data_IF_014798667747
#
_entry.id   IF_014798667747
#
_cell.length_a   1.000
_cell.length_b   1.000
_cell.length_c   1.000
_cell.angle_alpha   90.00
_cell.angle_beta   90.00
_cell.angle_gamma   90.00
#
_symmetry.space_group_name_H-M   'P 1'
#
loop_
_entity.id
_entity.type
_entity.pdbx_description
1 polymer ?
#
# COMPACT_ATOMS: atom_id res chain seq x y z
N UNK A 1 -5.88 21.06 -9.61
CA UNK A 1 -6.30 21.87 -8.61
C UNK A 1 -4.78 21.84 -7.55
N UNK A 2 -4.37 22.95 -7.72
CA UNK A 2 -3.01 23.37 -6.65
C UNK A 2 -3.34 22.91 -4.92
N UNK A 3 -3.13 22.18 -4.49
CA UNK A 3 -3.77 21.60 -2.83
C UNK A 3 -2.33 22.43 -2.21
N UNK A 4 -2.66 23.30 -1.47
CA UNK A 4 -1.77 24.18 -0.83
C UNK A 4 -1.82 23.24 0.41
N UNK A 5 -0.31 22.63 0.96
CA UNK A 5 -0.76 22.20 2.25
C UNK A 5 0.29 23.13 3.27
N UNK A 6 0.07 24.12 3.90
CA UNK A 6 0.62 25.10 4.99
C UNK A 6 1.54 23.65 6.24
N UNK A 7 2.62 23.96 6.47
CA UNK A 7 3.40 23.20 7.51
C UNK A 7 3.47 24.36 8.90
N UNK A 8 2.93 24.59 9.57
CA UNK A 8 3.52 24.95 10.46
C UNK A 8 4.68 24.33 11.70
N UNK A 9 6.03 24.90 11.61
CA UNK A 9 6.60 24.60 12.45
C UNK A 9 6.51 25.82 13.27
N UNK A 10 6.11 25.15 14.49
CA UNK A 10 6.18 26.44 15.86
C UNK A 10 7.62 26.02 16.64
N UNK A 11 8.08 27.48 16.59
CA UNK A 11 9.27 27.50 17.50
C UNK A 11 9.17 27.27 19.11
N UNK A 12 9.62 26.02 19.74
CA UNK A 12 9.82 26.02 20.76
C UNK A 12 10.48 25.04 21.10
N UNK A 13 11.78 25.01 20.78
CA UNK A 13 13.22 24.06 20.76
C UNK A 13 15.00 24.90 21.04
N UNK A 14 14.53 25.73 21.83
CA UNK A 14 15.74 26.16 22.63
C UNK A 14 16.87 25.31 23.68
N UNK A 15 16.06 24.33 23.81
CA UNK A 15 17.00 23.18 24.33
C UNK A 15 17.72 21.64 24.57
N UNK A 16 17.37 21.15 23.12
CA UNK A 16 17.87 19.84 22.65
C UNK A 16 18.43 19.91 21.10
N UNK A 17 20.13 19.74 21.47
CA UNK A 17 21.05 19.65 20.38
C UNK A 17 20.89 19.88 18.57
N UNK A 18 21.12 19.63 17.81
CA UNK A 18 20.97 20.07 16.13
C UNK A 18 21.78 18.41 16.05
N UNK A 19 20.62 17.53 15.79
CA UNK A 19 21.03 16.78 14.38
C UNK A 19 19.19 15.69 14.09
N UNK A 20 18.22 16.00 15.20
CA UNK A 20 17.49 15.32 14.83
C UNK A 20 16.17 15.61 13.52
N UNK A 21 16.65 17.22 13.57
CA UNK A 21 15.56 17.58 12.27
C UNK A 21 15.61 17.55 10.85
N UNK A 22 16.86 16.93 10.63
CA UNK A 22 17.07 16.61 8.50
C UNK A 22 16.31 15.22 8.16
N UNK A 23 16.14 14.09 9.23
CA UNK A 23 15.81 13.60 9.11
C UNK A 23 13.96 13.22 8.74
N UNK A 24 13.29 14.75 9.75
CA UNK A 24 11.98 14.82 9.44
C UNK A 24 11.73 15.49 7.98
N UNK A 25 12.16 16.07 7.69
CA UNK A 25 12.05 16.92 6.35
C UNK A 25 12.08 15.99 5.24
N UNK A 26 13.43 15.20 4.98
CA UNK A 26 13.61 14.14 3.82
C UNK A 26 12.51 13.10 4.19
N UNK A 27 11.98 12.85 5.26
CA UNK A 27 11.06 11.99 5.08
C UNK A 27 9.86 11.87 4.54
N UNK A 28 9.47 13.47 4.23
CA UNK A 28 8.62 14.27 3.81
C UNK A 28 8.19 14.14 2.66
N UNK A 29 9.69 14.02 1.93
CA UNK A 29 9.54 14.83 0.39
C UNK A 29 9.88 12.79 -0.20
N UNK A 30 10.19 11.92 0.17
CA UNK A 30 10.26 10.80 -0.61
C UNK A 30 8.90 10.25 -0.50
N UNK A 31 7.72 10.66 0.19
CA UNK A 31 6.55 10.08 0.32
C UNK A 31 5.58 10.29 -1.05
N UNK A 32 5.78 11.47 -1.86
CA UNK A 32 5.04 12.03 -2.81
C UNK A 32 5.38 12.05 -4.36
N UNK A 33 5.08 12.17 -5.49
CA UNK A 33 5.38 11.83 -6.98
C UNK A 33 5.77 12.82 -7.55
N UNK A 34 6.31 12.92 -8.50
CA UNK A 34 7.31 14.05 -9.30
C UNK A 34 6.83 15.07 -9.74
N UNK A 35 5.70 15.40 -9.67
CA UNK A 35 4.90 16.62 -10.27
C UNK A 35 4.08 17.45 -9.37
N UNK A 36 4.72 17.79 -8.59
CA UNK A 36 3.86 18.71 -7.52
C UNK A 36 5.06 19.84 -7.56
N UNK A 37 4.65 20.92 -7.50
CA UNK A 37 5.11 22.17 -7.08
C UNK A 37 5.42 22.85 -5.25
N UNK A 38 6.25 22.62 -4.67
CA UNK A 38 6.36 23.41 -3.19
C UNK A 38 6.56 24.69 -3.11
N UNK A 39 5.40 25.81 -1.92
CA UNK A 39 6.16 26.86 -1.98
C UNK A 39 6.68 27.13 -0.25
N UNK A 40 7.99 27.29 -0.01
CA UNK A 40 8.09 27.70 1.42
C UNK A 40 8.50 29.04 1.56
N UNK A 41 7.69 29.12 3.20
CA UNK A 41 7.99 30.47 3.37
C UNK A 41 9.22 30.80 4.66
N UNK A 42 10.61 30.42 4.09
CA UNK A 42 11.71 30.93 5.00
C UNK A 42 12.22 31.89 5.15
N UNK A 43 13.07 32.44 5.86
CA UNK A 43 14.15 33.75 6.36
C UNK A 43 15.54 33.52 5.19
N UNK A 44 16.13 34.73 4.19
CA UNK A 44 16.61 34.59 3.21
C UNK A 44 18.56 34.24 3.63
N UNK A 45 17.96 33.25 4.61
CA UNK A 45 19.71 32.61 5.30
C UNK A 45 20.38 31.55 4.55
N UNK A 46 19.49 30.66 4.04
CA UNK A 46 19.87 29.67 3.79
C UNK A 46 19.92 29.03 2.05
N UNK A 47 19.50 29.87 1.13
CA UNK A 47 19.66 29.38 -0.33
C UNK A 47 20.94 29.23 -0.78
N UNK A 48 21.92 28.92 -0.64
CA UNK A 48 23.16 28.57 -1.07
C UNK A 48 23.81 27.41 -1.44
N UNK A 49 23.00 26.05 -1.20
CA UNK A 49 23.59 24.74 -1.11
C UNK A 49 22.55 24.14 -1.47
N UNK A 50 21.71 24.11 -3.12
CA UNK A 50 21.27 23.00 -3.59
C UNK A 50 20.85 23.48 -5.09
N UNK A 51 21.99 23.04 -5.71
CA UNK A 51 21.15 23.05 -7.30
C UNK A 51 22.00 21.39 -7.51
N UNK A 52 20.13 21.08 -8.36
CA UNK A 52 20.44 19.72 -8.94
C UNK A 52 19.85 20.31 -10.38
N UNK A 53 20.29 19.51 -11.83
CA UNK A 53 19.68 20.07 -12.94
C UNK A 53 18.36 19.90 -13.36
N UNK A 54 17.45 18.90 -12.52
CA UNK A 54 16.41 18.57 -13.17
C UNK A 54 14.60 19.03 -12.12
N UNK A 55 15.01 20.56 -11.54
CA UNK A 55 13.60 21.22 -11.14
C UNK A 55 13.69 22.33 -11.83
N UNK A 56 12.69 23.18 -11.62
CA UNK A 56 12.72 24.33 -12.51
C UNK A 56 11.78 25.36 -10.72
N UNK A 57 12.82 26.26 -10.77
CA UNK A 57 12.80 26.37 -9.72
C UNK A 57 11.98 27.72 -9.60
N UNK A 58 10.68 28.19 -9.63
CA UNK A 58 9.98 29.57 -9.52
C UNK A 58 10.49 30.51 -8.32
N UNK A 59 11.69 31.23 -8.52
CA UNK A 59 12.14 32.63 -7.55
C UNK A 59 10.85 33.85 -7.52
N UNK A 60 10.10 33.80 -6.53
CA UNK A 60 9.35 35.06 -6.36
C UNK A 60 9.90 36.00 -6.15
N UNK A 61 10.69 36.48 -6.17
CA UNK A 61 11.68 37.81 -6.10
C UNK A 61 11.38 39.36 -6.13
N UNK A 62 10.27 39.55 -6.84
CA UNK A 62 9.22 40.86 -7.52
C UNK A 62 8.26 40.90 -6.74
N UNK A 63 7.16 39.91 -5.90
CA UNK A 63 5.86 40.22 -6.05
C UNK A 63 5.82 41.02 -4.80
N UNK A 64 5.76 42.30 -5.21
CA UNK A 64 5.17 43.40 -3.99
C UNK A 64 4.63 43.38 -3.22
N UNK A 65 4.02 42.04 -2.64
CA UNK A 65 3.14 42.24 -1.19
C UNK A 65 3.05 40.56 -0.47
N UNK A 66 4.86 40.19 -0.26
CA UNK A 66 4.84 38.65 0.85
C UNK A 66 4.00 39.20 1.63
N UNK A 67 4.09 40.64 2.51
CA UNK A 67 3.37 41.21 4.00
C UNK A 67 2.50 40.75 4.56
N UNK A 68 1.33 40.37 3.46
CA UNK A 68 0.27 39.77 3.48
C UNK A 68 -0.65 38.01 3.90
N UNK A 69 0.82 36.98 3.26
CA UNK A 69 0.45 35.91 3.36
C UNK A 69 1.65 35.24 4.81
N UNK A 70 2.86 35.90 5.11
CA UNK A 70 3.85 35.29 6.17
C UNK A 70 3.41 36.55 7.23
N UNK A 71 2.81 36.66 8.04
CA UNK A 71 2.37 37.62 9.53
C UNK A 71 2.18 37.08 10.59
N UNK A 72 3.04 36.17 11.63
CA UNK A 72 2.83 35.74 12.89
C UNK A 72 1.87 37.05 13.93
N UNK A 73 0.68 36.11 14.27
CA UNK A 73 0.09 37.24 15.46
C UNK A 73 -1.03 37.91 14.72
N UNK A 74 -2.39 37.16 14.28
CA UNK A 74 -3.68 37.70 15.04
C UNK A 74 -4.53 35.95 14.42
N UNK A 75 -4.77 35.63 15.61
CA UNK A 75 -5.73 34.72 15.05
C UNK A 75 -6.66 34.58 16.57
N UNK A 76 -8.04 35.61 16.42
CA UNK A 76 -8.63 35.34 17.83
C UNK A 76 -9.47 34.01 16.99
N UNK A 77 -9.62 33.02 18.47
CA UNK A 77 -10.09 31.82 18.94
C UNK A 77 -11.56 32.68 18.69
N UNK A 78 -12.50 31.92 17.46
CA UNK A 78 -13.64 32.06 17.63
C UNK A 78 -13.87 30.53 17.82
N UNK A 79 -14.02 30.50 19.39
CA UNK A 79 -14.54 29.48 20.10
C UNK A 79 -16.15 29.70 19.93
N UNK A 80 -16.91 29.25 19.12
CA UNK A 80 -17.96 29.46 19.28
C UNK A 80 -18.52 28.12 20.71
N UNK A 81 -18.83 29.10 22.06
CA UNK A 81 -19.65 28.86 22.61
C UNK A 81 -21.24 28.82 22.35
N UNK A 82 -21.93 28.47 22.16
CA UNK A 82 -23.02 28.81 22.97
C UNK A 82 -23.71 27.88 24.57
N UNK A 83 -23.45 28.66 25.41
CA UNK A 83 -24.28 27.97 27.01
C UNK A 83 -25.15 29.05 27.23
N UNK A 84 -26.25 29.29 27.52
CA UNK A 84 -27.27 27.89 27.80
C UNK A 84 -28.32 28.51 27.66
N UNK A 85 -29.49 27.48 27.92
CA UNK A 85 -30.80 27.36 27.94
C UNK A 85 -30.66 26.22 28.61
N UNK A 86 -31.46 25.57 29.89
CA UNK A 86 -32.35 24.68 30.59
C UNK A 86 -33.13 23.93 29.98
N UNK A 87 -32.98 22.67 30.33
CA UNK A 87 -34.12 21.51 29.73
C UNK A 87 -34.79 21.10 30.92
N UNK A 88 -35.98 21.64 30.46
CA UNK A 88 -37.55 21.32 31.78
C UNK A 88 -37.52 19.55 30.95
N UNK A 89 -37.60 18.63 32.37
CA UNK A 89 -38.13 17.11 31.80
C UNK A 89 -39.30 17.42 31.46
N UNK A 90 -39.43 16.46 30.43
CA UNK A 90 -40.77 16.18 29.49
C UNK A 90 -41.62 15.34 30.31
N UNK A 91 -42.59 15.29 31.14
CA UNK A 91 -43.41 14.40 31.23
C UNK A 91 -44.15 13.81 30.15
N UNK A 92 -45.25 12.48 30.79
CA UNK A 92 -45.37 11.43 29.57
C UNK A 92 -46.80 12.34 29.34
N UNK A 93 -46.94 12.59 28.21
CA UNK A 93 -48.15 13.34 27.26
C UNK A 93 -49.16 11.51 26.39
N UNK A 94 -49.79 11.46 27.49
CA UNK A 94 -51.15 10.24 26.82
C UNK A 94 -51.42 10.88 25.45
N UNK A 95 -51.26 10.08 24.43
CA UNK A 95 -52.27 10.38 23.18
C UNK A 95 -53.90 9.58 23.45
N UNK A 96 -54.67 10.90 23.44
CA UNK A 96 -55.58 10.34 23.21
C UNK A 96 -56.35 10.60 21.50
N UNK A 97 -56.56 9.03 21.54
CA UNK A 97 -57.34 8.69 20.26
C UNK A 97 -58.78 9.63 19.97
N UNK A 98 -58.33 10.26 18.77
CA UNK A 98 -59.71 11.11 18.69
C UNK A 98 -59.95 10.79 16.62
N UNK A 99 -60.95 10.54 16.86
CA UNK A 99 -61.33 9.72 15.23
C UNK A 99 -61.99 10.51 14.42
N UNK A 100 -61.27 11.02 13.22
CA UNK A 100 -61.66 11.74 12.44
C UNK A 100 -62.02 10.52 10.98
N UNK A 101 -63.74 10.55 10.98
CA UNK A 101 -64.68 10.28 9.98
C UNK A 101 -63.96 11.01 8.57
N UNK A 102 -63.19 10.59 7.75
CA UNK A 102 -62.60 10.32 6.60
C UNK A 102 -63.53 10.38 5.38
N UNK A 103 -64.70 10.38 4.47
CA UNK A 103 -64.91 10.09 3.32
C UNK A 103 -64.32 9.90 2.76
N UNK A 104 -64.43 8.04 2.49
CA UNK A 104 -63.12 8.16 1.40
C UNK A 104 -63.91 8.10 -0.35
N UNK A 105 -62.65 9.10 -1.62
CA UNK A 105 -62.65 8.58 -2.40
C UNK A 105 -61.71 7.53 -2.62
N UNK A 106 -62.47 6.28 -3.23
CA UNK A 106 -61.74 5.53 -3.57
C UNK A 106 -61.03 5.46 -5.39
N UNK A 107 -59.77 6.06 -5.45
CA UNK A 107 -58.67 5.80 -6.99
C UNK A 107 -58.41 4.59 -6.62
N UNK A 108 -58.67 3.55 -7.33
CA UNK A 108 -57.87 2.39 -7.49
C UNK A 108 -56.58 2.48 -7.97
N UNK A 109 -55.49 2.57 -7.55
CA UNK A 109 -54.09 2.48 -7.57
C UNK A 109 -53.88 1.24 -7.77
N UNK A 110 -53.70 0.49 -8.68
CA UNK A 110 -53.04 -0.60 -9.14
C UNK A 110 -51.96 -0.92 -8.19
N UNK A 111 -51.49 -2.54 -8.16
CA UNK A 111 -50.59 -2.88 -7.62
C UNK A 111 -49.21 -1.91 -7.78
N UNK A 112 -48.28 -1.99 -7.03
CA UNK A 112 -46.76 -0.97 -7.45
C UNK A 112 -46.02 -2.44 -7.07
N UNK A 113 -45.76 -3.26 -8.34
CA UNK A 113 -45.07 -4.27 -8.13
C UNK A 113 -43.54 -3.45 -7.31
N UNK A 114 -43.10 -3.54 -6.45
CA UNK A 114 -41.79 -3.55 -5.59
C UNK A 114 -40.91 -4.26 -6.06
N UNK A 115 -40.14 -4.01 -7.00
CA UNK A 115 -38.80 -4.23 -7.24
C UNK A 115 -37.58 -4.67 -6.47
N UNK A 116 -37.58 -5.40 -5.66
CA UNK A 116 -37.05 -5.39 -4.16
C UNK A 116 -35.60 -4.36 -4.89
N UNK A 117 -35.14 -3.29 -3.98
CA UNK A 117 -34.31 -2.65 -4.19
C UNK A 117 -33.05 -3.45 -4.04
N UNK A 118 -32.30 -3.52 -5.21
CA UNK A 118 -30.97 -4.50 -5.66
C UNK A 118 -29.96 -2.89 -4.72
N UNK A 119 -29.85 -3.32 -3.63
CA UNK A 119 -28.52 -2.52 -2.52
C UNK A 119 -27.48 -2.37 -3.45
N UNK A 120 -27.09 -1.73 -4.16
CA UNK A 120 -26.35 -0.73 -4.53
C UNK A 120 -24.92 -0.78 -3.47
N UNK A 121 -24.82 -1.74 -2.92
CA UNK A 121 -23.43 -1.75 -1.95
C UNK A 121 -22.62 -0.81 -1.96
N UNK A 122 -21.78 0.10 -1.57
CA UNK A 122 -21.14 1.08 -1.92
C UNK A 122 -19.76 0.23 -1.74
N UNK A 123 -19.28 -0.50 -2.95
CA UNK A 123 -18.74 -1.26 -3.22
C UNK A 123 -17.17 0.18 -3.96
N UNK A 124 -16.71 0.16 -3.53
CA UNK A 124 -15.31 0.97 -3.86
C UNK A 124 -15.78 2.22 -5.31
N UNK A 125 -16.27 3.47 -5.25
CA UNK A 125 -16.65 4.15 -6.20
C UNK A 125 -15.55 4.26 -7.19
N UNK A 126 -14.17 4.13 -6.27
CA UNK A 126 -12.78 4.52 -7.65
C UNK A 126 -12.56 3.38 -8.07
N UNK A 127 -12.44 2.78 -8.95
CA UNK A 127 -11.17 1.43 -9.71
C UNK A 127 -10.40 2.25 -9.45
N UNK A 128 -9.16 0.68 -9.12
CA UNK A 128 -8.19 0.72 -8.53
C UNK A 128 -7.39 1.00 -10.17
N UNK A 129 -6.76 1.72 -10.02
CA UNK A 129 -5.43 1.84 -11.44
C UNK A 129 -4.93 0.56 -11.37
N UNK A 130 -4.97 0.07 -12.79
CA UNK A 130 -4.27 -1.14 -12.82
C UNK A 130 -4.54 -2.48 -12.10
N UNK A 131 -5.96 -2.78 -11.92
CA UNK A 131 -6.73 -3.71 -11.02
C UNK A 131 -7.94 -3.72 -11.48
N UNK A 132 -8.69 -5.02 -11.62
CA UNK A 132 -9.84 -5.22 -11.88
C UNK A 132 -10.67 -6.13 -10.58
N UNK A 133 -11.50 -5.67 -10.14
CA UNK A 133 -12.17 -6.48 -8.27
C UNK A 133 -12.80 -7.18 -9.24
N UNK A 134 -12.85 -8.55 -8.33
CA UNK A 134 -12.89 -10.17 -8.75
C UNK A 134 -14.29 -10.25 -8.04
N UNK A 135 -14.53 -9.59 -6.92
CA UNK A 135 -15.61 -9.94 -5.81
C UNK A 135 -15.20 -10.41 -4.45
N UNK A 136 -16.37 -11.22 -3.73
CA UNK A 136 -15.37 -11.02 -2.19
C UNK A 136 -15.46 -12.68 -2.39
N UNK A 137 -14.38 -13.02 -2.06
CA UNK A 137 -14.15 -14.20 -1.57
C UNK A 137 -14.34 -14.74 -0.56
N UNK A 138 -14.27 -16.69 -0.08
CA UNK A 138 -14.18 -17.11 1.33
C UNK A 138 -12.06 -17.48 1.59
N UNK A 139 -12.01 -17.34 2.75
CA UNK A 139 -10.65 -18.19 2.93
C UNK A 139 -10.88 -19.53 2.36
N UNK A 140 -9.41 -20.34 2.46
CA UNK A 140 -9.38 -21.38 1.61
C UNK A 140 -9.81 -22.80 3.02
N UNK A 141 -9.92 -23.70 2.81
CA UNK A 141 -9.75 -24.92 3.15
C UNK A 141 -8.42 -24.63 3.99
N UNK A 142 -8.63 -24.81 5.04
CA UNK A 142 -7.44 -24.41 6.51
C UNK A 142 -6.91 -23.63 6.54
N UNK A 143 -7.25 -22.75 5.92
CA UNK A 143 -5.51 -22.06 5.17
C UNK A 143 -6.16 -20.18 4.80
N UNK A 144 -5.14 -19.84 4.48
CA UNK A 144 -5.46 -18.05 3.87
C UNK A 144 -5.80 -18.22 2.33
N UNK A 145 -6.77 -17.30 2.21
CA UNK A 145 -6.90 -17.82 0.28
C UNK A 145 -5.65 -16.68 -0.47
N UNK A 146 -5.10 -16.01 -0.22
CA UNK A 146 -3.93 -15.52 -0.25
C UNK A 146 -2.87 -15.34 0.37
N UNK A 147 -1.82 -16.59 0.21
CA UNK A 147 -0.52 -16.85 0.90
C UNK A 147 0.68 -16.13 1.01
N UNK A 148 0.86 -15.33 0.25
CA UNK A 148 2.70 -14.78 -0.06
C UNK A 148 2.89 -14.06 1.02
N UNK A 149 1.89 -13.36 1.17
CA UNK A 149 2.14 -11.91 2.39
C UNK A 149 0.89 -11.33 2.51
N UNK A 150 1.34 -11.46 3.83
CA UNK A 150 -0.12 -10.06 4.66
C UNK A 150 0.55 -8.95 5.47
N UNK A 151 -0.59 -7.80 5.49
CA UNK A 151 -0.41 -6.54 5.55
C UNK A 151 -0.80 -6.41 6.70
N UNK A 152 -0.79 -5.94 7.92
CA UNK A 152 -2.05 -5.07 8.57
C UNK A 152 -1.67 -3.81 8.62
N UNK A 153 -2.87 -2.80 8.85
CA UNK A 153 -2.64 -1.44 8.60
C UNK A 153 -3.86 -0.37 9.41
N UNK A 154 -3.87 -0.08 10.65
CA UNK A 154 -4.64 0.53 11.39
C UNK A 154 -5.16 1.33 10.56
N UNK A 155 -4.90 1.93 9.27
CA UNK A 155 -5.60 2.90 8.41
C UNK A 155 -5.28 2.55 6.93
N UNK A 156 -5.54 0.88 7.08
CA UNK A 156 -5.50 0.32 5.63
C UNK A 156 -6.78 1.24 4.45
N UNK A 157 -6.71 1.34 3.53
CA UNK A 157 -7.28 1.58 1.95
C UNK A 157 -7.24 0.54 1.36
N UNK A 158 -8.20 0.37 0.38
CA UNK A 158 -7.80 -1.01 -0.91
C UNK A 158 -6.81 -0.37 -1.24
N UNK A 159 -6.31 1.08 -1.88
CA UNK A 159 -4.83 1.31 -2.82
C UNK A 159 -3.85 1.11 -1.96
N UNK A 160 -3.46 1.09 -0.54
CA UNK A 160 -2.45 0.62 0.16
C UNK A 160 -2.22 -0.88 0.16
N UNK A 161 -3.36 -1.16 0.20
CA UNK A 161 -3.12 -2.99 -0.09
C UNK A 161 -2.63 -3.46 -1.01
N UNK A 162 -3.00 -2.57 -2.37
CA UNK A 162 -2.67 -2.35 -3.93
C UNK A 162 -1.21 -2.10 -4.06
N UNK A 163 -0.63 -0.89 -3.26
CA UNK A 163 1.04 -1.33 -3.13
C UNK A 163 1.58 -1.44 -2.78
N UNK A 164 1.32 -2.48 -1.61
CA UNK A 164 1.91 -3.43 -0.86
C UNK A 164 2.28 -4.36 -1.28
N UNK A 165 1.43 -5.13 -2.17
CA UNK A 165 1.30 -6.00 -3.54
C UNK A 165 1.30 -6.16 -4.28
N UNK A 166 1.97 -4.61 -4.89
CA UNK A 166 1.93 -4.40 -6.50
C UNK A 166 3.21 -5.35 -7.39
N UNK A 167 3.51 -6.33 -5.92
CA UNK A 167 4.51 -7.65 -7.20
C UNK A 167 3.56 -8.59 -7.83
N UNK A 168 2.62 -9.16 -6.37
CA UNK A 168 1.52 -10.11 -6.53
C UNK A 168 0.70 -9.98 -7.89
N UNK A 169 -0.18 -11.58 -8.25
CA UNK A 169 -1.04 -11.13 -9.32
C UNK A 169 -2.25 -10.85 -8.54
N UNK A 170 -2.39 -10.98 -7.42
CA UNK A 170 -3.85 -10.90 -6.58
C UNK A 170 -3.21 -10.09 -5.64
N UNK A 171 -4.43 -9.06 -4.95
CA UNK A 171 -4.38 -8.88 -3.53
C UNK A 171 -5.83 -8.98 -2.91
N UNK A 172 -6.08 -8.91 -1.77
CA UNK A 172 -7.49 -9.09 -1.26
C UNK A 172 -7.10 -8.49 0.54
N UNK A 173 -8.40 -7.77 0.46
CA UNK A 173 -8.55 -6.55 1.96
C UNK A 173 -9.34 -7.58 2.44
N UNK A 174 -9.74 -7.86 3.90
CA UNK A 174 -10.01 -8.23 4.69
C UNK A 174 -10.09 -7.51 6.24
N UNK A 175 -11.39 -7.94 6.62
CA UNK A 175 -11.68 -7.59 8.40
C UNK A 175 -11.01 -6.17 8.61
N UNK A 176 -11.50 -4.76 7.64
CA UNK A 176 -11.33 -4.05 7.26
C UNK A 176 -9.55 -3.21 7.46
N UNK A 177 -8.62 -4.19 8.40
CA UNK A 177 -6.92 -3.71 8.64
C UNK A 177 -6.22 -4.61 7.78
N UNK A 178 -6.76 -5.48 7.17
CA UNK A 178 -5.94 -6.83 6.42
C UNK A 178 -5.87 -6.53 5.14
N UNK A 179 -4.56 -6.85 4.76
CA UNK A 179 -3.90 -7.27 3.59
C UNK A 179 -3.45 -8.09 3.62
N UNK A 180 -3.62 -9.08 1.97
CA UNK A 180 -3.34 -10.00 1.78
C UNK A 180 -2.63 -10.44 0.22
N UNK A 181 -1.96 -10.92 -0.25
CA UNK A 181 -1.18 -11.01 -1.40
C UNK A 181 -0.99 -12.06 -1.65
N UNK A 182 -1.14 -12.39 -3.05
CA UNK A 182 -0.76 -13.93 -3.55
C UNK A 182 -1.15 -13.82 -5.31
N UNK A 183 -0.41 -14.92 -5.75
CA UNK A 183 -0.19 -14.93 -7.32
C UNK A 183 -1.49 -16.09 -7.81
N UNK A 184 -2.18 -16.59 -6.69
CA UNK A 184 -3.23 -17.37 -6.80
C UNK A 184 -4.12 -17.59 -5.73
N UNK A 185 -5.53 -17.53 -6.03
CA UNK A 185 -6.37 -18.22 -4.63
C UNK A 185 -6.16 -19.53 -4.75
N UNK A 186 -5.68 -19.87 -3.34
CA UNK A 186 -5.71 -21.48 -2.76
C UNK A 186 -6.85 -22.08 -2.82
N UNK A 187 -6.84 -23.22 -3.36
CA UNK A 187 -7.71 -24.88 -2.91
C UNK A 187 -8.75 -24.31 -1.85
N UNK A 188 -9.85 -24.19 -2.41
CA UNK A 188 -10.94 -24.04 -1.28
C UNK A 188 -11.73 -22.84 -0.85
N UNK A 189 -11.25 -21.70 -1.56
CA UNK A 189 -11.29 -20.44 -1.70
C UNK A 189 -12.01 -20.20 -3.14
N UNK A 190 -13.74 -20.27 -2.65
CA UNK A 190 -14.44 -19.53 -3.40
C UNK A 190 -15.25 -18.35 -3.31
N UNK A 191 -15.83 -18.00 -4.47
CA UNK A 191 -16.61 -17.40 -4.37
C UNK A 191 -17.90 -16.94 -3.47
N UNK A 192 -17.60 -15.81 -2.98
CA UNK A 192 -19.42 -15.29 -1.69
C UNK A 192 -19.97 -14.28 -2.19
N UNK A 193 -21.42 -14.03 -1.56
CA UNK A 193 -22.16 -13.07 -2.15
C UNK A 193 -21.58 -11.99 -1.62
N UNK A 194 -21.77 -10.67 -2.40
CA UNK A 194 -20.82 -9.44 -2.31
C UNK A 194 -21.22 -8.94 -0.85
N UNK A 195 -22.32 -8.89 0.00
CA UNK A 195 -22.51 -8.38 1.02
C UNK A 195 -22.15 -9.16 1.99
N UNK A 196 -21.48 -10.52 1.92
CA UNK A 196 -20.92 -10.99 2.81
C UNK A 196 -19.35 -10.07 3.03
N UNK A 197 -18.80 -9.30 2.07
CA UNK A 197 -17.89 -8.05 2.24
C UNK A 197 -17.97 -6.93 2.45
N UNK A 198 -19.20 -6.20 3.69
CA UNK A 198 -19.57 -5.30 3.78
C UNK A 198 -18.21 -4.29 5.08
N UNK A 199 -17.52 -4.92 5.53
CA UNK A 199 -16.58 -4.06 6.29
C UNK A 199 -15.87 -2.90 6.02
N UNK A 200 -16.44 -1.97 6.46
CA UNK A 200 -15.83 -0.62 6.06
C UNK A 200 -13.88 -0.47 5.80
N UNK A 201 -13.13 -0.12 4.96
CA UNK A 201 -11.72 0.10 5.25
C UNK A 201 -11.18 0.84 6.45
N UNK A 202 -10.62 0.77 7.39
CA UNK A 202 -10.21 1.42 8.27
C UNK A 202 -9.42 2.44 7.92
N UNK A 203 -9.02 2.67 6.97
CA UNK A 203 -8.33 4.07 6.95
C UNK A 203 -9.52 5.02 5.73
N UNK A 204 -10.63 4.34 4.81
CA UNK A 204 -11.37 5.19 4.44
C UNK A 204 -12.80 4.32 4.43
N UNK A 205 -13.55 5.23 5.37
CA UNK A 205 -14.84 4.45 5.47
C UNK A 205 -16.22 4.73 3.99
N UNK A 206 -15.19 5.04 2.66
CA UNK A 206 -15.94 5.50 1.90
C UNK A 206 -16.03 3.81 0.89
N UNK A 207 -14.52 3.13 1.40
CA UNK A 207 -14.61 1.83 0.69
C UNK A 207 -14.80 0.83 1.51
N UNK A 208 -15.09 -0.44 1.00
CA UNK A 208 -15.16 -1.85 1.85
C UNK A 208 -13.98 -2.75 1.77
N UNK A 209 -13.64 -3.35 2.75
CA UNK A 209 -12.50 -3.76 3.07
C UNK A 209 -13.06 -5.45 3.72
N UNK A 210 -13.26 -6.31 2.60
CA UNK A 210 -13.75 -7.88 3.17
C UNK A 210 -15.07 -8.03 4.40
N UNK A 211 -14.76 -8.84 5.11
CA UNK A 211 -15.68 -9.19 6.74
C UNK A 211 -15.25 -10.17 6.37
N UNK A 212 -15.65 -10.68 7.70
CA UNK A 212 -15.20 -11.85 8.61
C UNK A 212 -15.10 -13.66 7.98
N UNK A 213 -13.86 -13.92 7.50
CA UNK A 213 -13.19 -14.88 6.63
C UNK A 213 -13.52 -14.56 5.18
N UNK A 214 -14.06 -13.13 4.74
CA UNK A 214 -13.96 -12.88 3.37
C UNK A 214 -13.05 -11.68 2.84
N UNK A 215 -12.92 -11.71 1.75
CA UNK A 215 -11.86 -10.83 0.94
C UNK A 215 -12.37 -10.04 -0.28
N UNK A 216 -12.57 -9.11 0.04
CA UNK A 216 -12.63 -8.20 -1.46
C UNK A 216 -11.32 -8.50 -1.88
N UNK A 217 -11.29 -9.60 -3.44
CA UNK A 217 -10.20 -10.02 -4.29
C UNK A 217 -9.98 -8.74 -5.35
N UNK A 218 -8.98 -8.45 -5.64
CA UNK A 218 -8.14 -7.62 -7.19
C UNK A 218 -7.78 -8.20 -7.47
N UNK A 219 -7.39 -8.62 -9.10
CA UNK A 219 -6.77 -9.06 -9.66
C UNK A 219 -6.12 -7.67 -10.76
N UNK A 220 -4.36 -7.74 -10.48
CA UNK A 220 -4.13 -7.08 -11.44
C UNK A 220 -4.13 -7.19 -13.01
N UNK A 221 -3.92 -6.53 -13.86
CA UNK A 221 -4.26 -5.90 -15.30
C UNK A 221 -3.16 -5.39 -16.05
N UNK A 222 -2.34 -5.73 -16.81
CA UNK A 222 -2.23 -7.05 -17.35
C UNK A 222 -1.48 -8.05 -15.40
N UNK A 223 -1.94 -9.30 -15.24
CA UNK A 223 -0.93 -10.14 -14.25
C UNK A 223 0.47 -9.95 -14.24
N UNK A 224 1.51 -10.21 -13.45
CA UNK A 224 2.96 -10.09 -12.78
C UNK A 224 2.96 -11.68 -13.60
N UNK A 225 3.85 -11.76 -14.87
CA UNK A 225 4.37 -12.61 -14.97
C UNK A 225 4.59 -14.01 -14.08
N UNK A 226 4.48 -14.97 -14.11
CA UNK A 226 3.93 -16.05 -13.07
C UNK A 226 5.30 -16.33 -12.64
N UNK A 227 5.36 -16.43 -11.42
CA UNK A 227 6.93 -16.68 -10.90
C UNK A 227 7.59 -17.53 -11.91
N UNK A 228 8.62 -17.86 -12.47
CA UNK A 228 8.96 -19.04 -12.94
C UNK A 228 9.26 -20.33 -12.10
N UNK A 229 8.96 -21.25 -12.75
CA UNK A 229 9.25 -22.67 -11.86
C UNK A 229 10.57 -23.02 -11.82
N UNK A 230 11.28 -23.22 -10.74
CA UNK A 230 12.56 -23.05 -10.54
C UNK A 230 12.04 -24.29 -8.58
N UNK A 231 13.78 -24.63 -8.64
CA UNK A 231 13.62 -26.12 -7.73
C UNK A 231 14.80 -25.24 -7.20
N UNK A 232 14.79 -24.70 -5.65
CA UNK A 232 16.33 -24.76 -4.44
C UNK A 232 17.17 -25.98 -4.41
N UNK A 233 18.56 -25.46 -5.20
CA UNK A 233 19.55 -26.48 -5.01
C UNK A 233 20.76 -26.14 -3.74
N UNK A 234 20.67 -25.12 -3.12
CA UNK A 234 21.07 -25.10 -1.72
C UNK A 234 22.02 -23.66 -2.30
N UNK A 235 23.24 -23.77 -0.76
CA UNK A 235 24.27 -23.21 -0.62
C UNK A 235 25.40 -23.45 -1.38
N UNK A 236 25.68 -22.42 -2.51
CA UNK A 236 27.39 -22.64 -2.92
C UNK A 236 28.14 -22.28 -2.74
N UNK A 237 29.42 -22.37 -2.91
CA UNK A 237 30.51 -21.78 -3.16
C UNK A 237 30.69 -21.08 -4.07
N UNK A 238 31.01 -19.81 -4.05
CA UNK A 238 31.19 -18.78 -4.78
C UNK A 238 32.85 -17.62 -5.25
N UNK A 239 33.70 -18.32 -5.78
CA UNK A 239 34.88 -17.54 -5.55
C UNK A 239 34.88 -16.36 -6.52
N UNK A 240 35.25 -15.43 -5.95
CA UNK A 240 35.44 -14.13 -7.10
C UNK A 240 36.01 -14.06 -8.15
N UNK A 241 36.69 -14.67 -8.28
CA UNK A 241 38.04 -15.32 -9.27
C UNK A 241 37.51 -16.67 -10.31
N UNK A 242 36.88 -16.81 -9.57
CA UNK A 242 36.41 -18.57 -10.55
C UNK A 242 34.97 -18.28 -10.21
N UNK A 243 33.52 -17.72 -10.70
CA UNK A 243 32.71 -17.81 -10.28
C UNK A 243 32.23 -18.76 -10.22
N UNK A 244 31.11 -19.44 -10.20
CA UNK A 244 29.80 -20.83 -9.83
C UNK A 244 28.90 -20.50 -10.88
N UNK A 245 28.85 -19.65 -11.30
CA UNK A 245 27.67 -19.12 -12.78
C UNK A 245 28.48 -18.23 -13.71
N UNK A 246 28.80 -18.42 -14.43
CA UNK A 246 29.17 -17.20 -15.38
C UNK A 246 28.55 -16.83 -16.77
N UNK A 247 27.48 -17.34 -17.13
CA UNK A 247 26.48 -16.17 -18.11
C UNK A 247 26.87 -14.67 -17.77
N UNK A 248 25.40 -14.32 -16.82
CA UNK A 248 24.99 -13.19 -17.01
C UNK A 248 24.61 -12.87 -15.17
N UNK A 249 25.32 -11.69 -15.22
CA UNK A 249 25.27 -11.15 -14.13
C UNK A 249 24.53 -9.86 -13.70
N UNK A 250 24.38 -9.10 -12.34
CA UNK A 250 23.66 -7.76 -12.29
C UNK A 250 23.83 -7.56 -10.79
N UNK A 251 24.15 -6.66 -10.31
CA UNK A 251 23.29 -5.85 -9.04
C UNK A 251 22.28 -5.54 -8.81
N UNK A 252 21.72 -5.30 -8.23
CA UNK A 252 19.96 -4.97 -7.76
C UNK A 252 19.53 -4.84 -6.40
N UNK A 253 19.49 -3.24 -6.29
CA UNK A 253 18.78 -2.65 -4.57
C UNK A 253 17.94 -3.01 -4.21
N UNK A 254 16.62 -3.72 -5.26
CA UNK A 254 15.83 -4.09 -4.75
C UNK A 254 15.51 -5.67 -5.16
N UNK A 255 16.63 -6.84 -4.92
CA UNK A 255 16.51 -7.69 -5.42
C UNK A 255 15.76 -8.65 -4.15
N UNK A 256 15.19 -9.53 -4.93
CA UNK A 256 14.41 -10.54 -4.57
C UNK A 256 14.98 -12.25 -5.32
N UNK A 257 14.66 -13.14 -4.81
CA UNK A 257 14.52 -14.27 -5.28
C UNK A 257 14.33 -14.49 -7.30
N UNK A 258 13.27 -14.19 -6.28
CA UNK A 258 11.85 -14.04 -8.07
C UNK A 258 12.50 -13.11 -8.96
N UNK A 259 13.02 -12.08 -8.36
CA UNK A 259 13.33 -10.60 -9.34
C UNK A 259 14.52 -11.32 -10.24
N UNK A 260 15.63 -12.22 -9.34
CA UNK A 260 16.94 -12.94 -9.53
C UNK A 260 16.21 -13.86 -11.03
N UNK A 261 15.36 -14.55 -10.54
CA UNK A 261 14.67 -15.49 -11.51
C UNK A 261 14.07 -14.93 -12.54
N UNK A 262 13.51 -13.92 -12.61
CA UNK A 262 13.13 -13.34 -13.83
C UNK A 262 13.93 -13.02 -14.87
N UNK A 263 15.19 -11.99 -14.24
CA UNK A 263 16.09 -11.41 -15.37
C UNK A 263 16.71 -12.51 -15.54
N UNK A 264 17.05 -13.78 -15.15
CA UNK A 264 17.87 -15.02 -15.24
C UNK A 264 16.73 -16.01 -16.56
N UNK A 265 16.07 -15.77 -16.81
CA UNK A 265 14.68 -16.33 -17.72
C UNK A 265 15.57 -16.89 -18.81
N UNK A 266 15.00 -17.69 -19.13
CA UNK A 266 16.01 -18.74 -20.58
C UNK A 266 17.71 -19.13 -20.18
N UNK A 267 17.94 -19.01 -19.06
CA UNK A 267 19.19 -19.82 -18.55
C UNK A 267 18.65 -21.39 -17.47
N UNK A 268 19.65 -22.32 -17.42
CA UNK A 268 19.19 -23.48 -16.60
C UNK A 268 19.09 -22.80 -14.82
N UNK A 269 20.57 -22.21 -15.12
CA UNK A 269 20.55 -22.09 -13.59
C UNK A 269 20.29 -20.40 -13.46
N UNK A 270 19.72 -20.20 -11.89
CA UNK A 270 20.62 -18.92 -11.17
C UNK A 270 20.72 -19.40 -9.71
N UNK A 271 21.14 -17.72 -9.55
CA UNK A 271 21.75 -17.79 -7.97
C UNK A 271 22.05 -16.17 -7.69
N UNK A 272 21.37 -15.50 -5.95
CA UNK A 272 21.48 -14.95 -5.73
C UNK A 272 22.47 -14.94 -4.75
N UNK A 273 23.63 -13.59 -4.59
CA UNK A 273 24.67 -13.37 -3.67
C UNK A 273 24.50 -11.89 -3.02
N UNK A 274 25.52 -12.07 -1.98
CA UNK A 274 25.64 -11.33 -1.11
C UNK A 274 24.60 -10.01 -0.91
N UNK A 275 23.11 -10.33 -0.73
CA UNK A 275 21.74 -9.37 -0.48
C UNK A 275 21.62 -8.47 -1.91
N UNK A 276 22.40 -8.55 -2.98
CA UNK A 276 21.97 -8.19 -4.16
C UNK A 276 22.34 -8.39 -5.09
N UNK A 277 23.26 -9.19 -5.22
CA UNK A 277 23.84 -9.68 -6.70
C UNK A 277 22.90 -10.80 -7.26
N UNK A 278 22.64 -10.79 -8.46
CA UNK A 278 21.81 -12.10 -9.69
C UNK A 278 23.06 -12.59 -10.23
N UNK A 279 23.03 -14.04 -10.67
CA UNK A 279 23.93 -14.10 -11.40
C UNK A 279 23.20 -15.38 -11.95
N UNK A 280 23.39 -15.61 -13.26
CA UNK A 280 22.43 -16.93 -14.20
C UNK A 280 24.08 -17.55 -14.82
N UNK A 281 23.51 -18.62 -15.32
CA UNK A 281 24.51 -19.76 -15.93
C UNK A 281 23.52 -21.19 -16.96
N UNK A 282 24.13 -21.44 -17.49
CA UNK A 282 23.52 -22.90 -18.09
C UNK A 282 24.67 -24.15 -17.22
N UNK A 283 25.36 -23.83 -17.05
CA UNK A 283 26.08 -24.65 -16.05
C UNK A 283 26.80 -24.25 -14.82
N UNK A 284 26.97 -24.87 -14.15
CA UNK A 284 27.42 -24.81 -12.48
C UNK A 284 29.17 -24.86 -12.73
N UNK A 285 29.83 -24.38 -12.15
CA UNK A 285 31.15 -24.21 -12.20
C UNK A 285 31.78 -25.50 -11.53
N UNK A 286 32.95 -26.22 -11.88
CA UNK A 286 33.44 -27.54 -11.02
C UNK A 286 33.95 -27.39 -9.62
N UNK A 287 34.44 -25.82 -9.55
CA UNK A 287 34.96 -25.74 -8.64
C UNK A 287 34.01 -24.80 -7.30
N UNK A 288 32.60 -25.01 -7.72
CA UNK A 288 31.87 -24.41 -7.21
C UNK A 288 31.08 -25.89 -6.20
N UNK A 289 31.01 -25.51 -5.10
CA UNK A 289 30.76 -26.90 -4.41
C UNK A 289 29.80 -26.35 -2.89
N UNK A 290 28.94 -27.65 -2.70
CA UNK A 290 27.99 -27.19 -1.70
C UNK A 290 28.82 -26.85 -0.33
N UNK A 291 28.41 -25.75 0.06
CA UNK A 291 28.47 -25.25 1.27
C UNK A 291 27.42 -25.49 2.47
N UNK A 292 27.68 -25.31 3.71
CA UNK A 292 26.55 -25.25 4.40
C UNK A 292 25.41 -23.86 5.08
N UNK A 293 24.26 -24.70 4.74
CA UNK A 293 22.98 -23.45 4.22
C UNK A 293 22.75 -22.69 5.14
N UNK A 294 24.05 -22.20 6.51
CA UNK A 294 23.49 -21.16 7.55
C UNK A 294 24.49 -19.99 6.69
N UNK A 295 25.33 -20.54 5.86
CA UNK A 295 26.61 -19.71 5.21
C UNK A 295 26.08 -18.99 4.17
N UNK A 296 24.84 -19.19 3.78
CA UNK A 296 23.99 -18.23 2.73
C UNK A 296 22.82 -17.62 3.79
N UNK A 297 23.11 -16.57 4.41
CA UNK A 297 22.30 -16.09 5.72
C UNK A 297 22.19 -14.29 5.40
N UNK A 298 22.21 -13.88 3.99
CA UNK A 298 21.75 -12.71 3.99
C UNK A 298 20.86 -12.09 3.54
N UNK A 299 19.70 -11.47 4.00
CA UNK A 299 18.97 -10.90 3.37
C UNK A 299 18.49 -10.60 2.65
N UNK A 300 17.42 -10.48 1.19
CA UNK A 300 17.38 -9.99 0.12
C UNK A 300 17.20 -8.42 0.27
N UNK A 301 17.85 -7.89 -0.69
CA UNK A 301 17.57 -6.02 -0.15
C UNK A 301 16.55 -5.95 -0.67
N UNK A 302 15.99 -6.07 -1.46
CA UNK A 302 14.43 -6.22 -1.85
C UNK A 302 13.39 -6.99 -1.38
N UNK A 303 13.50 -7.99 -0.46
CA UNK A 303 12.68 -8.49 0.57
C UNK A 303 13.50 -9.39 1.67
N UNK A 304 13.49 -8.60 2.63
CA UNK A 304 14.02 -9.02 3.78
C UNK A 304 13.69 -10.15 4.32
N UNK A 305 12.45 -10.97 3.97
CA UNK A 305 11.82 -12.29 4.51
C UNK A 305 12.64 -13.43 3.47
N UNK A 306 13.32 -13.18 2.20
CA UNK A 306 13.91 -13.87 1.46
C UNK A 306 15.30 -14.03 1.88
N UNK A 307 16.08 -15.17 1.40
CA UNK A 307 17.83 -15.09 1.96
C UNK A 307 18.50 -15.14 0.56
N UNK A 308 19.54 -14.10 0.17
CA UNK A 308 20.04 -13.37 -0.50
C UNK A 308 21.80 -14.13 -1.09
N UNK A 309 22.02 -15.22 -0.33
CA UNK A 309 23.12 -16.14 -0.25
C UNK A 309 24.02 -15.42 1.18
N UNK A 310 25.04 -15.13 0.86
CA UNK A 310 26.42 -14.69 1.75
C UNK A 310 27.70 -13.86 1.29
N UNK A 311 28.30 -13.61 1.75
CA UNK A 311 30.02 -13.37 1.08
C UNK A 311 30.68 -14.41 0.09
N UNK A 312 30.74 -14.12 -0.85
CA UNK A 312 31.50 -15.66 -1.50
C UNK A 312 30.38 -16.63 -1.35
N UNK A 313 29.33 -16.76 -1.59
CA UNK A 313 28.03 -17.84 -1.03
C UNK A 313 26.60 -17.61 -1.53
N UNK A 314 26.59 -18.45 -2.77
CA UNK A 314 25.60 -18.30 -3.52
C UNK A 314 24.25 -19.25 -3.41
N UNK A 315 22.87 -18.78 -3.01
CA UNK A 315 22.14 -19.58 -3.00
C UNK A 315 21.43 -20.05 -4.85
N UNK A 316 21.99 -21.26 -4.85
CA UNK A 316 21.39 -21.49 -6.67
C UNK A 316 20.28 -22.20 -6.49
N UNK A 317 19.77 -21.94 -7.71
CA UNK A 317 18.24 -22.29 -8.08
C UNK A 317 18.17 -22.98 -9.13
N UNK A 318 17.74 -23.63 -9.78
CA UNK A 318 17.48 -24.39 -11.24
C UNK A 318 15.71 -24.63 -11.82
N UNK A 319 15.55 -23.95 -13.04
CA UNK A 319 14.54 -23.36 -13.53
C UNK A 319 14.20 -25.09 -13.64
N UNK A 320 12.74 -25.53 -13.48
CA UNK A 320 12.36 -26.76 -14.20
C UNK A 320 11.84 -27.11 -15.52
#
# INVERSE_FOLDING_TARGET
>A
MIGLLLVEATQNAKSQGTDSWYEYLLRAFLSYPLNQAFLFCGTSKYEREYKRPDHRFISLSKAQNINRLCRPNTFNIFANHPRLLSVPTSSSVNMKSTTLSALGLLLSVGPINANPLQSLNPRAETPIPGYTYQGCFTEATNQRALINKTYIDDSLTVERCAAVCKNYAKFGVEYSRECYCGDVLQPGSNSAPAGDCSFTCAGNAAETCGGSNRLDVYQKNPPPPPPPAYTAKGCYTDDPNNRALTGFSTVNEALSVELCAAICKGYTYFGVEYFRECYCGNTLAPSSQPAQAGECNSPCSGDNTEICGGASRLNLYQFN
#
